data_IF_818616778269
#
_entry.id   IF_818616778269
#
_cell.length_a   1.000
_cell.length_b   1.000
_cell.length_c   1.000
_cell.angle_alpha   90.00
_cell.angle_beta   90.00
_cell.angle_gamma   90.00
#
_symmetry.space_group_name_H-M   'P 1'
#
loop_
_entity.id
_entity.type
_entity.pdbx_description
1 polymer ?
#
# COMPACT_ATOMS: atom_id res chain seq x y z
N UNK A 1 5.50 8.91 -9.14
CA UNK A 1 6.06 7.43 -8.62
C UNK A 1 6.12 7.18 -7.91
N UNK A 2 5.13 5.78 -7.25
CA UNK A 2 5.76 5.07 -5.90
C UNK A 2 6.00 3.93 -5.97
N UNK A 3 6.80 3.38 -5.44
CA UNK A 3 6.81 2.00 -5.40
C UNK A 3 6.09 1.44 -3.82
N UNK A 4 5.44 0.61 -3.85
CA UNK A 4 4.52 0.21 -2.82
C UNK A 4 5.35 -0.96 -2.40
N UNK A 5 5.17 -1.37 -1.12
CA UNK A 5 5.91 -2.75 -0.63
C UNK A 5 4.31 -2.85 0.45
N UNK A 6 4.36 -4.39 -0.03
CA UNK A 6 2.37 -5.10 0.99
C UNK A 6 3.61 -6.14 1.45
N UNK A 7 3.27 -6.07 3.12
CA UNK A 7 3.85 -7.10 3.88
C UNK A 7 2.80 -7.55 4.23
N UNK A 8 2.68 -9.16 4.11
CA UNK A 8 1.14 -9.83 4.68
C UNK A 8 2.11 -10.96 5.16
N UNK A 9 0.56 -11.90 5.49
CA UNK A 9 1.00 -13.05 6.08
C UNK A 9 1.31 -14.29 4.93
N UNK A 10 2.20 -15.07 4.73
CA UNK A 10 2.34 -15.99 3.88
C UNK A 10 1.59 -17.21 4.01
N UNK A 11 0.32 -17.25 5.10
CA UNK A 11 -0.53 -18.18 5.12
C UNK A 11 -1.98 -18.03 4.05
N UNK A 12 -1.79 -16.32 3.72
CA UNK A 12 -2.69 -15.73 2.57
C UNK A 12 -2.12 -16.67 0.86
N UNK A 13 -2.44 -17.26 0.19
CA UNK A 13 -3.02 -17.55 -0.97
C UNK A 13 -1.78 -16.83 -2.13
N UNK A 14 -1.01 -16.83 -2.66
CA UNK A 14 -0.21 -15.92 -3.91
C UNK A 14 -1.13 -15.76 -4.61
N UNK A 15 -2.47 -16.10 -4.93
CA UNK A 15 -3.57 -15.55 -6.18
C UNK A 15 -4.31 -14.21 -5.64
N UNK A 16 -4.19 -14.50 -3.86
CA UNK A 16 -5.04 -13.61 -2.78
C UNK A 16 -3.96 -12.57 -2.61
N UNK A 17 -3.01 -12.56 -1.92
CA UNK A 17 -1.98 -11.71 -2.17
C UNK A 17 -1.64 -10.72 -3.51
N UNK A 18 -1.67 -11.48 -4.90
CA UNK A 18 -1.92 -10.58 -5.89
C UNK A 18 -3.19 -9.68 -6.21
N UNK A 19 -4.61 -10.54 -5.80
CA UNK A 19 -5.66 -9.26 -5.48
C UNK A 19 -5.68 -8.45 -4.45
N UNK A 20 -4.73 -8.13 -3.62
CA UNK A 20 -4.58 -7.46 -2.43
C UNK A 20 -3.80 -6.36 -3.31
N UNK A 21 -2.60 -6.79 -3.77
CA UNK A 21 -2.21 -5.59 -4.65
C UNK A 21 -2.55 -4.93 -5.60
N UNK A 22 -3.56 -5.77 -6.10
CA UNK A 22 -4.38 -5.07 -7.43
C UNK A 22 -5.35 -4.00 -6.30
N UNK A 23 -5.75 -4.41 -5.19
CA UNK A 23 -6.61 -3.60 -4.55
C UNK A 23 -6.14 -2.42 -4.43
N UNK A 24 -4.53 -2.45 -3.98
CA UNK A 24 -3.51 -1.01 -3.34
C UNK A 24 -3.83 -0.38 -4.35
N UNK A 25 -3.15 -1.10 -5.56
CA UNK A 25 -2.99 -0.46 -7.07
C UNK A 25 -3.97 0.83 -7.33
N UNK A 26 -5.46 0.04 -7.38
CA UNK A 26 -6.53 0.93 -7.43
C UNK A 26 -7.05 2.04 -7.02
N UNK A 27 -6.51 1.76 -5.43
CA UNK A 27 -6.73 2.72 -4.09
C UNK A 27 -6.00 3.99 -4.73
N UNK A 28 -4.35 3.51 -4.74
CA UNK A 28 -3.97 4.67 -5.08
C UNK A 28 -4.14 5.64 -6.24
N UNK A 29 -4.32 5.26 -7.28
CA UNK A 29 -5.13 5.32 -8.31
C UNK A 29 -6.23 6.58 -8.60
N UNK A 30 -7.27 5.45 -7.60
CA UNK A 30 -8.46 6.77 -7.24
C UNK A 30 -8.24 7.51 -6.18
N UNK A 31 -7.52 7.85 -5.24
CA UNK A 31 -7.61 8.62 -4.12
C UNK A 31 -6.11 9.86 -4.60
N UNK A 32 -5.24 9.35 -5.34
CA UNK A 32 -4.29 10.31 -5.97
C UNK A 32 -4.50 10.74 -7.03
N UNK A 33 -5.10 10.20 -7.85
CA UNK A 33 -5.66 10.29 -9.20
C UNK A 33 -4.01 10.49 -10.03
N UNK A 34 -3.52 9.51 -9.84
CA UNK A 34 -2.35 8.74 -10.61
C UNK A 34 -2.48 7.95 -11.66
N UNK A 35 -1.48 8.22 -12.81
CA UNK A 35 -1.62 6.92 -13.90
C UNK A 35 -2.00 5.70 -14.05
N UNK A 36 -2.39 5.07 -13.78
CA UNK A 36 -3.20 3.42 -13.35
C UNK A 36 -1.89 2.45 -14.20
N UNK A 37 -1.03 3.11 -14.88
CA UNK A 37 0.10 2.51 -15.53
C UNK A 37 1.29 2.14 -14.74
N UNK A 38 1.67 3.51 -14.33
CA UNK A 38 2.61 3.46 -12.74
C UNK A 38 2.43 3.00 -11.90
N UNK A 39 2.63 1.62 -11.61
CA UNK A 39 2.51 0.67 -11.08
C UNK A 39 4.21 -0.05 -10.79
N UNK A 40 5.05 0.07 -9.57
CA UNK A 40 5.49 -0.59 -9.19
C UNK A 40 5.43 -1.48 -7.48
N UNK A 41 5.24 -2.15 -7.15
CA UNK A 41 5.00 -3.45 -6.70
C UNK A 41 5.84 -4.05 -6.02
N UNK A 42 6.24 -4.78 -4.44
CA UNK A 42 6.78 -5.33 -4.27
C UNK A 42 5.82 -6.28 -2.77
N UNK A 43 5.51 -7.49 -2.95
CA UNK A 43 4.96 -8.40 -2.62
C UNK A 43 5.74 -8.87 -1.28
N UNK A 44 5.68 -9.04 0.16
CA UNK A 44 6.51 -9.48 1.09
C UNK A 44 5.61 -10.81 1.56
N UNK A 45 5.84 -11.65 1.43
CA UNK A 45 4.89 -12.51 2.30
C UNK A 45 5.98 -13.12 3.68
N UNK A 46 5.55 -13.13 4.61
CA UNK A 46 5.88 -13.29 6.08
C UNK A 46 5.26 -14.36 6.95
N UNK A 47 6.35 -14.85 7.56
CA UNK A 47 5.19 -15.71 8.42
C UNK A 47 4.82 -14.74 9.50
N UNK A 48 3.20 -15.44 10.13
CA UNK A 48 2.49 -14.22 10.08
C UNK A 48 2.87 -13.61 12.01
N UNK A 49 3.66 -14.56 12.50
CA UNK A 49 4.17 -14.08 13.53
C UNK A 49 5.29 -12.83 14.01
N UNK A 50 5.65 -12.76 12.77
CA UNK A 50 6.49 -11.25 12.16
C UNK A 50 5.59 -10.32 12.17
N UNK A 51 4.07 -9.97 11.38
CA UNK A 51 3.68 -9.25 11.70
C UNK A 51 3.00 -8.89 12.99
N UNK A 52 4.08 -7.99 13.31
CA UNK A 52 3.69 -7.79 15.11
C UNK A 52 2.30 -6.57 15.02
N UNK A 53 1.09 -6.26 15.64
CA UNK A 53 0.86 -4.68 15.95
C UNK A 53 0.29 -5.18 17.16
N UNK A 54 -0.53 -4.04 17.88
CA UNK A 54 -0.87 -3.89 19.23
C UNK A 54 -2.37 -4.36 18.87
N UNK A 55 -3.02 -5.08 19.03
CA UNK A 55 -4.53 -5.82 18.56
C UNK A 55 -5.74 -3.97 19.07
N UNK A 56 -5.51 -3.34 19.61
CA UNK A 56 -6.07 -2.62 20.08
C UNK A 56 -5.87 -1.18 20.32
N UNK A 57 -4.65 -0.44 19.64
CA UNK A 57 -4.20 0.74 19.86
C UNK A 57 -4.87 1.67 18.49
N UNK A 58 -5.33 2.88 18.65
CA UNK A 58 -6.34 3.84 18.46
C UNK A 58 -7.52 3.07 18.28
N UNK A 59 -8.19 2.26 19.04
CA UNK A 59 -9.54 1.74 18.90
C UNK A 59 -9.47 0.55 18.10
N UNK A 60 -10.58 -0.23 17.62
CA UNK A 60 -10.79 -1.12 16.58
C UNK A 60 -9.98 -2.55 17.09
N UNK A 61 -10.04 -3.33 16.51
CA UNK A 61 -9.62 -4.88 16.93
C UNK A 61 -8.90 -5.62 15.72
N UNK A 62 -7.24 -5.33 15.97
CA UNK A 62 -6.37 -6.05 14.27
C UNK A 62 -6.27 -7.46 14.63
N UNK A 63 -6.51 -8.22 13.63
CA UNK A 63 -5.99 -9.87 14.13
C UNK A 63 -4.74 -10.16 13.21
N UNK A 64 -5.12 -9.68 11.37
CA UNK A 64 -4.22 -9.77 10.98
C UNK A 64 -3.74 -8.89 9.84
N UNK A 65 -2.92 -7.96 10.43
CA UNK A 65 -2.69 -6.99 9.72
C UNK A 65 -1.66 -6.82 8.50
N UNK A 66 -1.81 -6.03 7.47
CA UNK A 66 -1.52 -5.76 6.26
C UNK A 66 -1.25 -4.45 6.10
N UNK A 67 0.28 -4.62 6.44
CA UNK A 67 1.01 -3.25 6.15
C UNK A 67 1.52 -3.23 5.09
N UNK A 68 1.36 -1.62 4.50
CA UNK A 68 1.01 -0.82 2.92
C UNK A 68 2.14 0.29 2.84
N UNK A 69 3.45 -0.23 2.67
CA UNK A 69 4.85 1.30 2.87
C UNK A 69 4.09 1.45 1.45
N UNK A 70 4.00 2.90 1.13
CA UNK A 70 3.96 3.72 -0.01
C UNK A 70 5.21 4.82 -0.12
N UNK A 71 5.79 4.76 -0.34
CA UNK A 71 7.38 5.43 -0.87
C UNK A 71 6.94 6.08 -2.14
N UNK A 72 6.89 7.66 -2.21
CA UNK A 72 6.28 8.32 -3.13
C UNK A 72 7.31 9.67 -3.34
N UNK A 73 6.97 10.60 -4.80
CA UNK A 73 7.39 11.96 -4.69
C UNK A 73 6.90 12.67 -3.54
N UNK A 74 6.87 13.90 -3.27
CA UNK A 74 5.82 14.71 -2.42
C UNK A 74 5.31 15.41 -3.50
N UNK A 75 3.90 15.05 -3.70
CA UNK A 75 3.48 16.24 -4.90
C UNK A 75 1.73 15.79 -4.57
N UNK A 76 1.60 15.51 -3.42
CA UNK A 76 0.03 15.36 -3.12
C UNK A 76 0.39 16.29 -1.86
N UNK A 77 -1.19 16.56 -1.34
CA UNK A 77 -1.90 17.32 -0.60
C UNK A 77 -2.52 16.32 0.44
N UNK A 78 -2.57 16.76 1.51
CA UNK A 78 -3.41 15.99 2.21
C UNK A 78 -4.92 15.28 2.13
N UNK A 79 -5.92 16.27 1.70
CA UNK A 79 -6.76 15.75 1.23
C UNK A 79 -6.64 14.17 0.23
N UNK A 80 -6.02 14.66 -0.97
CA UNK A 80 -5.48 13.29 -1.81
C UNK A 80 -4.99 12.43 -0.99
N UNK A 81 -4.15 12.63 0.21
CA UNK A 81 -3.61 11.30 0.95
C UNK A 81 -4.58 11.09 1.79
N UNK A 82 -5.55 11.28 2.27
CA UNK A 82 -6.60 10.91 3.31
C UNK A 82 -7.62 10.30 1.81
N UNK A 83 -7.88 10.72 0.66
CA UNK A 83 -8.41 10.29 -0.41
C UNK A 83 -8.29 8.60 -0.50
N UNK A 84 -6.79 8.63 -0.90
CA UNK A 84 -6.00 7.25 -1.39
C UNK A 84 -6.56 6.46 -0.21
N UNK A 85 -6.31 6.88 1.43
CA UNK A 85 -6.37 5.60 2.65
C UNK A 85 -7.66 4.96 2.90
N UNK A 86 -8.46 6.11 2.17
CA UNK A 86 -9.85 5.33 2.31
C UNK A 86 -10.41 4.17 1.16
N UNK A 87 -9.76 4.41 0.01
CA UNK A 87 -9.93 3.69 -1.41
C UNK A 87 -8.86 2.60 -0.87
N UNK A 88 -7.75 2.61 -0.26
CA UNK A 88 -7.05 1.58 -0.33
C UNK A 88 -7.86 0.10 1.27
N UNK A 89 -8.25 1.38 1.64
CA UNK A 89 -8.94 0.79 3.10
C UNK A 89 -10.33 -0.43 2.28
N UNK A 90 -10.89 0.50 1.65
CA UNK A 90 -12.81 -0.03 1.08
C UNK A 90 -11.99 -1.33 0.16
N UNK A 91 -10.92 -1.27 -1.36
CA UNK A 91 -10.51 -2.01 -2.25
C UNK A 91 -10.11 -3.41 -1.43
N UNK A 92 -9.27 -3.54 -0.47
CA UNK A 92 -9.03 -4.06 0.47
C UNK A 92 -10.18 -4.95 1.04
N UNK A 93 -11.02 -4.54 1.52
CA UNK A 93 -12.03 -5.40 2.27
C UNK A 93 -13.19 -5.77 0.93
N UNK A 94 -12.80 -5.68 -0.29
CA UNK A 94 -13.86 -6.07 -0.58
C UNK A 94 -12.81 -7.52 -1.31
N UNK A 95 -11.72 -7.55 -1.06
CA UNK A 95 -10.63 -8.87 -0.86
C UNK A 95 -10.63 -9.76 0.49
N UNK A 96 -11.82 -9.21 1.25
CA UNK A 96 -11.66 -10.09 2.61
C UNK A 96 -10.72 -9.09 3.85
N UNK A 97 -9.91 -8.19 3.80
CA UNK A 97 -9.18 -7.67 4.44
C UNK A 97 -10.36 -6.68 5.35
N UNK A 98 -9.48 -6.97 6.66
CA UNK A 98 -11.18 -5.98 7.28
C UNK A 98 -10.78 -4.68 7.87
N UNK A 99 -11.27 -3.83 7.67
CA UNK A 99 -10.75 -2.18 8.11
C UNK A 99 -10.05 -2.46 8.84
N UNK A 100 -9.67 -2.73 10.20
CA UNK A 100 -9.19 -2.61 10.95
C UNK A 100 -7.37 -3.51 11.05
N UNK A 101 -7.76 -4.20 9.57
CA UNK A 101 -6.49 -4.61 9.72
C UNK A 101 -5.69 -4.29 8.54
N UNK A 102 -5.76 -2.75 8.09
CA UNK A 102 -5.21 -2.25 6.91
C UNK A 102 -4.06 -0.62 7.65
N UNK A 103 -3.34 -1.19 7.33
CA UNK A 103 -2.06 0.10 7.69
C UNK A 103 -1.22 0.37 6.58
N UNK A 104 -1.58 1.57 6.41
CA UNK A 104 -1.11 2.37 5.33
C UNK A 104 0.25 3.46 5.48
N UNK A 105 1.34 3.81 5.22
CA UNK A 105 2.24 4.55 5.92
C UNK A 105 2.90 5.29 4.78
N UNK A 106 2.77 6.56 4.40
CA UNK A 106 3.92 7.10 3.02
C UNK A 106 4.67 7.64 3.70
N UNK A 107 5.78 7.67 3.10
CA UNK A 107 7.12 8.28 2.95
C UNK A 107 7.44 9.18 1.81
N UNK A 108 8.24 10.06 1.61
CA UNK A 108 8.22 11.06 0.59
C UNK A 108 9.33 11.24 0.36
N UNK A 109 9.81 11.80 -0.73
CA UNK A 109 11.01 11.91 -1.12
C UNK A 109 11.10 12.99 -2.47
N UNK A 110 12.19 13.05 -3.01
CA UNK A 110 12.17 14.13 -4.21
C UNK A 110 12.30 13.26 -5.54
N UNK A 111 11.65 14.33 -6.24
CA UNK A 111 12.03 13.45 -8.02
C UNK A 111 13.40 12.98 -8.34
N UNK A 112 14.36 13.92 -7.62
CA UNK A 112 15.67 13.03 -8.40
C UNK A 112 16.21 12.14 -7.44
N UNK A 113 15.42 11.64 -6.58
CA UNK A 113 15.68 10.71 -5.31
C UNK A 113 15.38 9.24 -6.12
N UNK A 114 14.93 9.41 -7.36
CA UNK A 114 14.51 7.97 -8.25
C UNK A 114 15.32 7.72 -9.84
N UNK A 115 15.33 6.21 -9.97
CA UNK A 115 16.47 5.81 -11.18
C UNK A 115 15.74 4.91 -11.63
N UNK A 116 14.30 4.81 -12.27
CA UNK A 116 13.52 3.79 -12.83
C UNK A 116 14.09 3.03 -13.98
N UNK A 117 15.42 3.08 -14.13
CA UNK A 117 16.27 2.12 -15.29
C UNK A 117 15.56 2.69 -16.57
N UNK A 118 14.73 2.56 -17.25
CA UNK A 118 14.34 2.62 -18.36
C UNK A 118 14.52 3.91 -19.02
N UNK A 119 14.12 5.03 -18.06
CA UNK A 119 14.47 6.47 -18.34
C UNK A 119 15.38 7.05 -17.34
N UNK A 120 15.90 6.65 -16.44
CA UNK A 120 16.94 7.52 -15.53
C UNK A 120 17.63 8.35 -15.76
N UNK A 121 17.74 8.95 -16.95
CA UNK A 121 18.39 9.87 -17.28
C UNK A 121 17.56 11.34 -17.29
N UNK A 122 16.54 11.13 -17.38
CA UNK A 122 15.23 11.69 -17.22
C UNK A 122 14.71 12.42 -15.98
N UNK A 123 15.17 11.91 -14.99
CA UNK A 123 15.57 12.29 -13.45
C UNK A 123 13.49 12.36 -12.88
#
# INVERSE_FOLDING_TARGET
>A
MPLVTIEVADTVPPATRHAYADAVHAGLVEGLGMDAEDRFQVIHPLPADHLVADPHYLGGTRRDVVYVRVQMVRMYGVDQKRAMYAAVARHLEAQGVRPDDVFVVVTENQLEDWYPGARGERG
#
